data_IF_041133633718
#
_entry.id   IF_041133633718
#
_cell.length_a   1.000
_cell.length_b   1.000
_cell.length_c   1.000
_cell.angle_alpha   90.00
_cell.angle_beta   90.00
_cell.angle_gamma   90.00
#
_symmetry.space_group_name_H-M   'P 1'
#
loop_
_entity.id
_entity.type
_entity.pdbx_description
1 polymer ?
#
# COMPACT_ATOMS: atom_id res chain seq x y z
N UNK A 1 35.47 -37.32 -31.83
CA UNK A 1 34.92 -35.89 -31.95
C UNK A 1 33.68 -36.23 -31.85
N UNK A 2 32.55 -36.80 -32.56
CA UNK A 2 31.33 -37.12 -32.11
C UNK A 2 30.59 -37.31 -31.22
N UNK A 3 31.80 -37.95 -30.25
CA UNK A 3 30.62 -38.06 -28.70
C UNK A 3 31.04 -37.50 -27.75
N UNK A 4 32.14 -36.62 -27.95
CA UNK A 4 32.08 -35.26 -27.34
C UNK A 4 31.04 -33.62 -27.61
N UNK A 5 30.93 -34.13 -29.07
CA UNK A 5 29.99 -32.68 -29.27
C UNK A 5 28.09 -33.52 -29.21
N UNK A 6 27.82 -34.43 -29.17
CA UNK A 6 26.56 -35.23 -28.51
C UNK A 6 26.34 -34.92 -27.24
N UNK A 7 27.56 -34.68 -26.65
CA UNK A 7 27.80 -34.94 -25.05
C UNK A 7 27.58 -33.29 -24.55
N UNK A 8 27.95 -32.68 -25.28
CA UNK A 8 28.06 -31.00 -25.05
C UNK A 8 26.70 -30.47 -25.59
N UNK A 9 25.98 -30.53 -26.47
CA UNK A 9 24.76 -30.63 -27.08
C UNK A 9 23.40 -30.93 -26.06
N UNK A 10 23.69 -32.37 -25.22
CA UNK A 10 22.85 -32.85 -24.67
C UNK A 10 22.68 -31.88 -23.21
N UNK A 11 23.83 -31.57 -22.59
CA UNK A 11 24.66 -31.01 -21.64
C UNK A 11 23.28 -29.27 -21.28
N UNK A 12 23.28 -28.45 -22.67
CA UNK A 12 23.23 -27.21 -23.11
C UNK A 12 21.73 -27.36 -23.05
N UNK A 13 21.29 -28.76 -23.30
CA UNK A 13 19.43 -28.64 -22.93
C UNK A 13 18.97 -29.41 -21.76
N UNK A 14 20.10 -29.74 -21.01
CA UNK A 14 19.37 -30.02 -19.52
C UNK A 14 18.61 -28.58 -18.81
N UNK A 15 19.20 -27.46 -19.12
CA UNK A 15 18.88 -26.12 -17.91
C UNK A 15 17.67 -25.03 -18.91
N UNK A 16 16.67 -25.98 -19.58
CA UNK A 16 15.89 -25.39 -20.01
C UNK A 16 14.98 -25.74 -18.86
N UNK A 17 14.22 -24.27 -18.52
CA UNK A 17 12.95 -24.22 -17.91
C UNK A 17 11.61 -24.97 -18.35
N UNK A 18 10.95 -26.19 -17.91
CA UNK A 18 9.73 -26.48 -18.46
C UNK A 18 8.92 -25.89 -18.26
N UNK A 19 8.05 -25.36 -18.94
CA UNK A 19 5.99 -24.56 -19.16
C UNK A 19 5.44 -25.62 -18.51
N UNK A 20 4.64 -24.75 -17.13
CA UNK A 20 3.44 -25.31 -17.11
C UNK A 20 2.56 -24.75 -16.90
N UNK A 21 1.27 -24.88 -17.92
CA UNK A 21 0.28 -24.04 -17.63
C UNK A 21 -0.39 -23.79 -15.85
N UNK A 22 -0.92 -22.79 -15.22
CA UNK A 22 -1.35 -22.72 -14.49
C UNK A 22 -2.71 -22.30 -14.51
N UNK A 23 -3.86 -22.87 -13.67
CA UNK A 23 -5.28 -22.35 -14.32
C UNK A 23 -5.20 -21.26 -12.81
N UNK A 24 -6.31 -20.16 -13.47
CA UNK A 24 -6.31 -18.64 -12.75
C UNK A 24 -7.67 -18.97 -12.03
N UNK A 25 -8.80 -19.12 -12.15
CA UNK A 25 -10.20 -19.23 -11.39
C UNK A 25 -9.98 -19.94 -10.15
N UNK A 26 -10.06 -21.27 -10.16
CA UNK A 26 -9.98 -21.95 -8.53
C UNK A 26 -8.92 -21.39 -7.49
N UNK A 27 -7.84 -21.68 -7.72
CA UNK A 27 -6.74 -20.56 -6.86
C UNK A 27 -7.31 -19.21 -6.72
N UNK A 28 -7.23 -18.78 -7.73
CA UNK A 28 -7.77 -17.34 -7.00
C UNK A 28 -9.25 -16.83 -6.33
N UNK A 29 -10.25 -17.53 -6.23
CA UNK A 29 -11.36 -18.14 -5.36
C UNK A 29 -11.11 -18.29 -4.03
N UNK A 30 -10.19 -19.51 -3.47
CA UNK A 30 -9.60 -20.07 -2.81
C UNK A 30 -8.79 -18.76 -1.85
N UNK A 31 -8.23 -18.13 -2.68
CA UNK A 31 -7.15 -17.13 -2.21
C UNK A 31 -8.37 -16.13 -1.53
N UNK A 32 -9.66 -15.84 -1.96
CA UNK A 32 -10.25 -15.10 -0.99
C UNK A 32 -10.88 -15.12 0.19
N UNK A 33 -11.04 -16.28 0.41
CA UNK A 33 -11.10 -17.01 2.25
C UNK A 33 -10.00 -16.29 3.32
N UNK A 34 -8.62 -15.54 2.41
CA UNK A 34 -7.20 -15.17 3.27
C UNK A 34 -6.77 -16.42 4.36
N UNK A 35 -5.49 -16.25 4.40
CA UNK A 35 -4.41 -17.11 5.11
C UNK A 35 -5.13 -17.31 6.40
N UNK A 36 -5.36 -18.42 6.57
CA UNK A 36 -5.33 -19.30 7.85
C UNK A 36 -4.67 -18.85 9.41
N UNK A 37 -5.23 -18.37 10.57
CA UNK A 37 -4.70 -18.58 11.52
C UNK A 37 -3.55 -18.33 11.86
N UNK A 38 -3.04 -19.62 11.62
CA UNK A 38 -1.81 -20.58 12.38
C UNK A 38 -0.92 -19.82 11.12
N UNK A 39 -1.22 -19.64 9.59
CA UNK A 39 0.08 -18.94 8.98
C UNK A 39 0.06 -17.10 9.50
N UNK A 40 -0.96 -17.02 9.66
CA UNK A 40 -0.97 -15.21 10.24
C UNK A 40 0.24 -15.39 11.07
N UNK A 41 -0.08 -15.54 12.24
CA UNK A 41 0.33 -16.37 13.59
C UNK A 41 2.21 -16.33 13.27
N UNK A 42 2.43 -17.13 12.10
CA UNK A 42 4.00 -17.80 11.80
C UNK A 42 4.35 -16.44 10.99
N UNK A 43 3.96 -15.59 10.55
CA UNK A 43 3.84 -14.62 9.27
C UNK A 43 4.22 -13.16 9.97
N UNK A 44 3.61 -13.56 11.01
CA UNK A 44 3.72 -12.11 12.01
C UNK A 44 4.98 -11.96 12.47
N UNK A 45 5.83 -13.37 13.01
CA UNK A 45 6.73 -13.78 14.10
C UNK A 45 8.11 -13.19 12.89
N UNK A 46 7.52 -13.52 11.65
CA UNK A 46 8.72 -13.65 10.76
C UNK A 46 8.99 -12.42 10.33
N UNK A 47 7.79 -11.09 10.39
CA UNK A 47 7.57 -9.87 9.87
C UNK A 47 8.88 -9.11 9.98
N UNK A 48 9.42 -8.68 8.82
CA UNK A 48 10.39 -7.65 8.78
C UNK A 48 10.42 -7.04 8.41
N UNK A 49 9.37 -5.75 8.85
CA UNK A 49 8.86 -4.68 7.67
C UNK A 49 9.31 -3.16 8.85
N UNK A 50 10.04 -1.97 7.89
CA UNK A 50 10.13 -1.31 8.56
C UNK A 50 9.27 -0.43 9.84
N UNK A 51 9.72 -0.38 11.04
CA UNK A 51 8.45 0.97 11.90
C UNK A 51 7.16 -0.31 12.20
N UNK A 52 7.47 -1.29 11.98
CA UNK A 52 6.31 -2.50 12.45
C UNK A 52 7.09 -3.36 13.12
N UNK A 53 6.99 -3.46 15.06
CA UNK A 53 7.31 -4.62 15.67
C UNK A 53 7.10 -5.98 15.46
N UNK A 54 8.19 -6.79 16.17
CA UNK A 54 7.40 -8.02 15.74
C UNK A 54 6.22 -8.43 16.52
N UNK A 55 4.98 -8.85 16.39
CA UNK A 55 4.16 -9.04 17.39
C UNK A 55 3.53 -10.38 17.60
N UNK A 56 3.30 -10.79 18.34
CA UNK A 56 2.64 -11.87 18.47
C UNK A 56 0.79 -11.73 18.52
N UNK A 57 0.65 -13.09 17.27
CA UNK A 57 -1.04 -12.74 17.34
C UNK A 57 -1.72 -13.58 18.58
N UNK A 58 -2.42 -13.15 18.82
CA UNK A 58 -3.62 -14.13 19.73
C UNK A 58 -5.01 -13.72 19.40
N UNK A 59 -5.13 -14.50 18.74
CA UNK A 59 -6.80 -14.52 17.92
C UNK A 59 -8.33 -14.89 18.59
N UNK A 60 -7.53 -15.20 20.42
CA UNK A 60 -8.33 -15.81 21.23
C UNK A 60 -8.56 -14.58 22.57
N UNK A 61 -8.00 -13.50 21.79
CA UNK A 61 -8.14 -11.98 23.07
C UNK A 61 -8.40 -11.13 21.10
N UNK A 62 -9.34 -9.48 22.17
CA UNK A 62 -10.05 -9.38 21.09
C UNK A 62 -8.75 -8.60 20.58
N UNK A 63 -8.30 -7.79 19.45
CA UNK A 63 -7.31 -7.42 18.58
C UNK A 63 -6.97 -6.46 18.61
N UNK A 64 -5.74 -6.04 18.50
CA UNK A 64 -5.71 -3.91 19.09
C UNK A 64 -5.53 -3.52 17.85
N UNK A 65 -5.23 -2.77 17.51
CA UNK A 65 -5.41 -1.94 15.97
C UNK A 65 -3.63 -2.26 15.13
N UNK A 66 -2.50 -2.27 16.53
CA UNK A 66 -0.78 -2.57 16.17
C UNK A 66 -1.08 -4.35 15.12
N UNK A 67 -1.82 -5.21 16.03
CA UNK A 67 -1.81 -6.29 15.39
C UNK A 67 -2.97 -7.07 13.96
N UNK A 68 -4.14 -5.82 14.10
CA UNK A 68 -5.07 -5.55 13.21
C UNK A 68 -3.93 -5.03 11.50
N UNK A 69 -3.10 -3.68 11.84
CA UNK A 69 -2.28 -3.40 11.11
C UNK A 69 -1.23 -4.43 10.78
N UNK A 70 -0.66 -5.41 11.14
CA UNK A 70 0.46 -6.19 10.84
C UNK A 70 -0.49 -7.62 10.16
N UNK A 71 -1.61 -7.87 10.66
CA UNK A 71 -2.21 -8.77 9.63
C UNK A 71 -2.78 -8.23 8.42
N UNK A 72 -2.97 -6.78 8.02
CA UNK A 72 -3.57 -6.13 6.95
C UNK A 72 -1.94 -5.99 6.08
N UNK A 73 -0.83 -6.11 6.40
CA UNK A 73 0.34 -5.86 5.90
C UNK A 73 0.50 -7.62 5.32
N UNK A 74 0.31 -8.62 6.19
CA UNK A 74 0.33 -10.07 6.09
C UNK A 74 -0.67 -10.24 4.60
N UNK A 75 -1.57 -9.83 4.93
CA UNK A 75 -2.74 -10.78 4.44
C UNK A 75 -3.38 -9.77 3.15
N UNK A 76 -3.91 -8.73 3.07
CA UNK A 76 -4.12 -7.82 2.15
C UNK A 76 -3.67 -7.73 0.62
N UNK A 77 -4.41 -8.40 -0.10
CA UNK A 77 -4.30 -8.46 -1.41
C UNK A 77 -3.68 -8.00 -2.36
N UNK A 78 -4.11 -6.51 -1.76
CA UNK A 78 -3.00 -5.66 -2.88
C UNK A 78 -1.83 -4.92 -2.65
N UNK A 79 -1.00 -5.33 -1.43
CA UNK A 79 -0.12 -5.49 -1.03
C UNK A 79 0.78 -7.09 -1.27
N UNK A 80 -0.15 -7.92 -1.51
CA UNK A 80 0.23 -9.48 -1.90
C UNK A 80 0.67 -8.91 -3.33
N UNK A 81 0.20 -8.20 -4.50
CA UNK A 81 0.17 -8.03 -5.64
C UNK A 81 1.36 -7.13 -5.98
N UNK A 82 1.60 -5.79 -4.37
CA UNK A 82 2.56 -5.55 -5.25
C UNK A 82 4.20 -6.30 -4.49
N UNK A 83 3.91 -6.95 -3.56
CA UNK A 83 5.33 -7.73 -3.37
C UNK A 83 5.58 -8.73 -4.57
N UNK A 84 4.78 -9.04 -5.33
CA UNK A 84 4.82 -9.62 -6.82
C UNK A 84 5.77 -8.76 -7.44
N UNK A 85 5.16 -7.22 -7.78
CA UNK A 85 6.04 -6.30 -8.56
C UNK A 85 7.51 -6.87 -8.16
N UNK A 86 7.99 -6.71 -6.90
CA UNK A 86 9.04 -6.42 -5.79
C UNK A 86 9.78 -7.80 -6.64
N UNK A 87 9.26 -9.12 -6.78
CA UNK A 87 10.15 -10.01 -7.05
C UNK A 87 10.07 -9.92 -8.90
N UNK A 88 9.63 -9.51 -9.37
CA UNK A 88 9.40 -9.18 -11.05
C UNK A 88 11.17 -8.50 -10.65
N UNK A 89 11.35 -7.23 -10.45
CA UNK A 89 12.47 -6.11 -10.22
C UNK A 89 13.39 -6.95 -9.78
N UNK A 90 13.46 -7.50 -9.10
CA UNK A 90 14.83 -8.51 -8.62
C UNK A 90 15.57 -9.37 -9.76
N UNK A 91 13.75 -10.05 -10.52
CA UNK A 91 14.47 -10.95 -11.23
C UNK A 91 15.19 -10.20 -12.64
N UNK A 92 14.60 -8.78 -12.81
CA UNK A 92 15.43 -7.97 -13.67
C UNK A 92 16.60 -7.24 -13.16
N UNK A 93 17.42 -7.63 -12.10
CA UNK A 93 18.45 -7.71 -11.59
C UNK A 93 19.47 -8.61 -11.81
N UNK A 94 18.72 -9.66 -12.03
CA UNK A 94 19.11 -11.17 -11.86
C UNK A 94 19.49 -11.06 -13.91
N UNK A 95 18.40 -11.06 -14.49
CA UNK A 95 18.40 -10.75 -16.04
C UNK A 95 19.46 -9.52 -16.49
N UNK A 96 20.09 -8.69 -15.91
CA UNK A 96 20.39 -7.69 -16.52
C UNK A 96 22.60 -8.37 -15.76
N UNK A 97 22.52 -8.98 -15.02
CA UNK A 97 23.58 -9.63 -14.61
C UNK A 97 24.11 -11.10 -15.59
N UNK A 98 23.25 -11.45 -16.34
CA UNK A 98 23.55 -12.53 -17.28
C UNK A 98 24.51 -11.81 -18.42
N UNK A 99 25.42 -12.50 -19.09
CA UNK A 99 26.00 -12.37 -19.80
C UNK A 99 25.18 -12.90 -21.60
N UNK A 100 25.54 -12.08 -22.55
CA UNK A 100 25.05 -11.70 -23.68
C UNK A 100 25.66 -13.24 -24.47
N UNK A 101 24.39 -13.69 -24.73
CA UNK A 101 24.25 -15.15 -25.59
C UNK A 101 25.74 -15.03 -26.96
N UNK A 102 26.38 -15.94 -27.13
CA UNK A 102 27.07 -15.84 -28.46
C UNK A 102 26.11 -16.35 -29.64
N UNK A 103 26.32 -15.63 -30.91
CA UNK A 103 25.67 -15.91 -32.24
C UNK A 103 26.34 -17.31 -32.70
N UNK A 104 25.44 -18.28 -33.07
CA UNK A 104 26.28 -19.49 -34.44
C UNK A 104 25.33 -19.11 -35.04
N UNK A 105 26.42 -18.92 -36.74
CA UNK A 105 25.64 -18.52 -37.97
C UNK A 105 26.18 -20.00 -38.51
N UNK A 106 25.41 -20.46 -39.41
CA UNK A 106 25.40 -21.55 -40.68
C UNK A 106 25.01 -21.26 -41.74
N UNK A 107 25.31 -21.05 -43.25
CA UNK A 107 24.96 -20.94 -44.04
C UNK A 107 25.64 -22.08 -45.21
N UNK A 108 24.40 -22.17 -45.78
CA UNK A 108 24.76 -23.46 -46.96
C UNK A 108 23.96 -22.93 -48.07
N UNK A 109 25.26 -22.78 -49.13
CA UNK A 109 25.20 -21.98 -50.52
C UNK A 109 25.40 -23.27 -51.92
N UNK A 110 24.40 -23.47 -52.51
CA UNK A 110 24.76 -24.88 -53.65
C UNK A 110 24.40 -23.45 -55.26
N UNK A 111 25.76 -23.69 -55.46
CA UNK A 111 25.71 -23.28 -56.81
C UNK A 111 25.31 -23.97 -57.90
N UNK A 112 23.81 -22.85 -58.69
CA UNK A 112 23.55 -23.30 -59.70
C UNK A 112 23.88 -22.95 -60.95
N UNK A 113 23.32 -22.55 -62.14
CA UNK A 113 23.67 -22.32 -63.81
C UNK A 113 24.31 -22.86 -64.50
N UNK A 114 24.84 -22.00 -65.39
CA UNK A 114 25.78 -22.46 -66.25
C UNK A 114 27.40 -21.97 -65.52
N UNK A 115 28.27 -23.07 -65.62
CA UNK A 115 29.45 -23.13 -64.70
C UNK A 115 29.41 -23.91 -63.48
N UNK A 116 28.48 -24.51 -62.98
CA UNK A 116 28.32 -24.92 -61.92
C UNK A 116 28.41 -26.51 -61.71
N UNK A 117 28.83 -26.50 -62.99
CA UNK A 117 29.26 -28.16 -63.18
C UNK A 117 30.43 -28.48 -62.39
N UNK A 118 30.99 -29.27 -61.62
CA UNK A 118 32.25 -29.63 -60.74
C UNK A 118 32.02 -28.87 -59.34
N UNK A 119 31.60 -27.92 -59.28
CA UNK A 119 31.28 -27.13 -58.05
C UNK A 119 29.92 -28.26 -56.43
N UNK A 120 31.03 -28.11 -55.55
CA UNK A 120 30.13 -28.65 -54.40
C UNK A 120 29.40 -27.40 -53.78
N UNK A 121 28.34 -27.70 -52.61
CA UNK A 121 28.31 -26.99 -51.37
C UNK A 121 29.05 -26.14 -51.32
N UNK A 122 28.99 -25.05 -51.07
CA UNK A 122 29.81 -24.08 -50.05
C UNK A 122 29.50 -23.75 -48.65
N UNK A 123 29.52 -24.40 -47.56
CA UNK A 123 29.32 -24.21 -46.39
C UNK A 123 30.13 -23.33 -45.08
N UNK A 124 29.51 -22.15 -44.41
CA UNK A 124 29.36 -21.70 -43.39
C UNK A 124 29.62 -21.97 -42.21
N UNK A 125 30.34 -21.20 -41.09
CA UNK A 125 29.88 -21.88 -39.68
C UNK A 125 30.53 -20.48 -39.28
N UNK A 126 30.06 -20.23 -38.09
CA UNK A 126 30.73 -19.03 -37.44
C UNK A 126 30.12 -19.02 -36.19
N UNK A 127 30.67 -18.18 -35.06
CA UNK A 127 30.20 -17.83 -33.77
C UNK A 127 30.89 -16.47 -33.71
N UNK A 128 29.82 -15.60 -33.21
CA UNK A 128 30.15 -14.19 -32.92
C UNK A 128 29.54 -13.89 -31.42
N UNK A 129 29.95 -13.10 -30.99
CA UNK A 129 30.27 -12.54 -29.39
C UNK A 129 30.29 -11.21 -29.15
N UNK A 130 28.74 -10.43 -28.52
CA UNK A 130 28.57 -9.04 -28.71
C UNK A 130 29.76 -8.64 -27.21
N UNK A 131 31.45 -8.08 -27.47
CA UNK A 131 31.59 -7.61 -26.63
C UNK A 131 31.19 -6.28 -25.60
N UNK A 132 30.84 -5.24 -26.62
CA UNK A 132 30.17 -3.91 -26.23
C UNK A 132 28.83 -4.52 -25.08
N UNK A 133 28.78 -5.17 -24.74
CA UNK A 133 27.13 -5.78 -23.82
C UNK A 133 28.38 -5.76 -22.67
N UNK A 134 29.29 -6.29 -23.02
CA UNK A 134 30.34 -6.77 -21.60
C UNK A 134 30.79 -5.57 -20.39
N UNK A 135 30.83 -4.15 -21.83
CA UNK A 135 31.08 -2.98 -21.21
C UNK A 135 29.65 -2.40 -20.87
N UNK A 136 29.18 -2.41 -21.26
CA UNK A 136 27.76 -1.70 -20.70
C UNK A 136 27.13 -2.68 -19.39
N UNK A 137 27.61 -3.85 -19.19
CA UNK A 137 26.90 -4.40 -18.17
C UNK A 137 26.74 -4.28 -16.90
N UNK A 138 28.24 -3.33 -16.39
CA UNK A 138 27.71 -2.76 -14.80
C UNK A 138 27.11 -1.63 -15.17
N UNK A 139 26.39 -0.67 -15.74
CA UNK A 139 25.65 -0.50 -15.88
C UNK A 139 24.05 -0.86 -16.15
N UNK A 140 23.84 -1.70 -16.44
CA UNK A 140 22.61 -2.18 -16.49
C UNK A 140 22.39 -3.09 -15.10
N UNK A 141 22.87 -3.74 -14.88
CA UNK A 141 23.23 -4.05 -13.29
C UNK A 141 22.71 -2.99 -12.24
N UNK A 142 23.84 -2.03 -12.10
CA UNK A 142 22.87 -0.69 -11.77
C UNK A 142 21.96 -0.30 -11.95
N UNK A 143 21.54 0.32 -13.05
CA UNK A 143 20.29 1.00 -13.22
C UNK A 143 19.13 -0.02 -13.02
N UNK A 144 19.39 -1.92 -12.58
CA UNK A 144 17.98 -2.69 -12.53
C UNK A 144 18.61 -2.83 -11.24
N UNK A 145 19.58 -2.51 -10.24
CA UNK A 145 19.70 -2.73 -8.50
C UNK A 145 18.65 -1.33 -8.22
N UNK A 146 19.04 -0.24 -8.80
CA UNK A 146 18.41 0.50 -8.18
C UNK A 146 17.02 1.09 -8.86
N UNK A 147 16.38 0.90 -9.68
CA UNK A 147 15.21 0.24 -9.88
C UNK A 147 14.28 -0.90 -9.14
N UNK A 148 15.09 -1.77 -8.64
CA UNK A 148 14.50 -3.08 -8.04
C UNK A 148 14.46 -2.09 -6.24
N UNK A 149 15.24 -1.33 -5.92
CA UNK A 149 15.28 -0.64 -4.30
C UNK A 149 14.64 0.37 -4.92
N UNK A 150 14.11 0.77 -5.60
CA UNK A 150 13.12 1.96 -5.38
C UNK A 150 11.52 1.00 -5.66
N UNK A 151 11.22 0.12 -5.90
CA UNK A 151 10.22 -0.83 -6.45
C UNK A 151 10.04 -1.35 -4.43
N UNK A 152 10.83 -1.57 -4.05
CA UNK A 152 11.06 -2.04 -2.83
C UNK A 152 10.70 -0.74 -1.88
N UNK A 153 11.35 0.11 -1.59
CA UNK A 153 10.90 1.43 -0.83
C UNK A 153 9.28 1.73 -1.22
N UNK A 154 8.64 1.97 -2.38
CA UNK A 154 7.37 1.49 -2.18
C UNK A 154 6.36 0.49 -2.05
N UNK A 155 6.87 -0.36 -2.01
CA UNK A 155 6.02 -1.71 -1.24
C UNK A 155 5.96 -1.29 -0.12
N UNK A 156 7.54 -1.18 0.75
CA UNK A 156 7.66 -0.93 1.96
C UNK A 156 6.88 0.86 2.76
N UNK A 157 6.47 1.65 2.09
CA UNK A 157 5.83 2.39 1.89
C UNK A 157 4.47 2.54 2.12
N UNK A 158 3.98 1.39 1.11
CA UNK A 158 2.59 0.77 0.85
C UNK A 158 1.90 0.42 1.98
N UNK A 159 3.09 -1.00 2.57
CA UNK A 159 2.73 -1.27 3.67
C UNK A 159 2.24 -0.50 5.23
N UNK A 160 3.67 0.04 5.03
CA UNK A 160 3.30 1.02 6.26
C UNK A 160 1.83 2.03 6.45
N UNK A 161 1.76 2.88 5.25
CA UNK A 161 0.40 3.15 5.27
C UNK A 161 -0.55 2.24 5.16
N UNK A 162 -1.22 0.77 4.89
CA UNK A 162 -1.75 0.58 4.66
C UNK A 162 -1.92 -0.24 6.50
N UNK A 163 -0.99 -0.16 7.30
CA UNK A 163 -1.00 -0.82 8.30
C UNK A 163 -1.73 0.47 9.21
N UNK A 164 -1.56 1.94 9.39
CA UNK A 164 -1.72 2.92 9.58
C UNK A 164 -3.32 2.83 9.37
N UNK A 165 -3.62 2.64 8.03
CA UNK A 165 -5.16 2.95 7.52
C UNK A 165 -6.13 2.14 8.05
N UNK A 166 -5.32 0.74 8.47
CA UNK A 166 -5.89 -0.06 8.85
C UNK A 166 -6.14 -0.08 10.67
N UNK A 167 -5.32 0.87 11.28
CA UNK A 167 -5.09 0.79 12.94
C UNK A 167 -6.18 1.97 12.93
N UNK A 168 -6.94 3.21 11.90
CA UNK A 168 -7.83 3.83 12.05
C UNK A 168 -9.33 3.03 12.13
N UNK A 169 -9.22 2.18 11.09
CA UNK A 169 -10.17 1.52 10.98
C UNK A 169 -10.84 1.13 12.14
N UNK A 170 -9.97 0.39 12.46
CA UNK A 170 -10.09 -0.44 13.71
C UNK A 170 -10.54 0.32 14.76
N UNK A 171 -10.18 1.82 14.95
CA UNK A 171 -10.89 3.05 15.98
C UNK A 171 -11.74 3.19 15.55
N UNK A 172 -12.36 3.56 14.09
CA UNK A 172 -13.75 4.21 13.30
C UNK A 172 -14.77 3.10 14.04
N UNK A 173 -14.54 1.78 13.72
CA UNK A 173 -15.53 0.86 14.15
C UNK A 173 -15.51 0.39 15.67
N UNK A 174 -14.47 1.20 16.46
CA UNK A 174 -14.76 1.15 18.33
C UNK A 174 -15.64 2.29 18.15
N UNK A 175 -15.74 3.83 17.86
CA UNK A 175 -15.89 4.92 18.04
C UNK A 175 -17.66 4.70 17.38
N UNK A 176 -17.82 4.09 16.12
CA UNK A 176 -19.30 4.06 16.03
C UNK A 176 -19.72 2.85 16.48
N UNK A 177 -19.25 2.47 17.52
CA UNK A 177 -19.86 1.66 18.28
C UNK A 177 -20.26 2.01 19.66
N UNK A 178 -19.24 3.10 19.97
CA UNK A 178 -19.60 3.70 21.26
C UNK A 178 -20.74 4.87 21.19
N UNK A 179 -20.55 5.28 19.87
CA UNK A 179 -21.74 6.57 19.29
C UNK A 179 -23.22 5.52 19.36
N UNK A 180 -23.56 4.45 18.78
CA UNK A 180 -24.15 3.54 18.51
C UNK A 180 -24.90 3.55 19.73
N UNK A 181 -23.91 3.41 20.81
CA UNK A 181 -24.62 2.72 22.11
C UNK A 181 -25.30 3.84 23.25
N UNK A 182 -24.38 5.20 22.77
CA UNK A 182 -24.92 6.65 23.14
C UNK A 182 -26.34 6.78 22.94
N UNK A 183 -26.37 6.53 21.38
CA UNK A 183 -27.96 7.18 20.25
C UNK A 183 -28.69 5.81 20.78
N UNK A 184 -28.54 4.71 21.33
CA UNK A 184 -29.58 3.55 21.93
C UNK A 184 -29.85 3.94 22.94
N UNK A 185 -29.45 4.34 24.46
CA UNK A 185 -29.13 4.54 25.55
C UNK A 185 -30.41 5.80 25.07
N UNK A 186 -30.04 7.29 24.55
CA UNK A 186 -30.87 8.12 24.77
C UNK A 186 -32.03 7.16 23.91
N UNK A 187 -32.60 6.92 22.85
CA UNK A 187 -33.58 5.96 22.52
C UNK A 187 -34.29 5.10 23.37
N UNK A 188 -33.88 5.16 24.12
CA UNK A 188 -34.90 3.61 25.30
C UNK A 188 -35.28 4.55 26.00
N UNK A 189 -34.40 5.90 26.44
CA UNK A 189 -34.73 6.77 27.71
C UNK A 189 -36.61 7.41 27.32
N UNK A 190 -36.28 7.27 25.94
CA UNK A 190 -37.52 8.49 25.26
C UNK A 190 -38.17 7.57 25.02
N UNK A 191 -38.38 5.76 24.85
CA UNK A 191 -38.85 5.01 24.65
C UNK A 191 -39.73 4.81 25.85
N UNK A 192 -39.35 4.79 26.78
CA UNK A 192 -39.60 4.89 28.58
C UNK A 192 -40.84 5.46 28.60
N UNK A 193 -40.43 6.40 28.31
CA UNK A 193 -41.71 7.83 28.51
C UNK A 193 -42.86 8.06 27.27
N UNK A 194 -43.13 7.27 26.19
CA UNK A 194 -43.77 7.40 25.54
C UNK A 194 -45.14 6.69 25.50
N UNK A 195 -45.48 5.79 26.50
CA UNK A 195 -46.64 5.15 26.95
C UNK A 195 -47.40 6.21 27.37
N UNK A 196 -46.29 6.54 28.75
CA UNK A 196 -47.15 7.46 30.06
C UNK A 196 -47.52 8.97 29.41
N UNK A 197 -46.59 9.69 28.22
CA UNK A 197 -47.32 10.69 27.81
C UNK A 197 -48.43 10.41 26.75
N UNK A 198 -48.41 9.47 25.98
CA UNK A 198 -49.38 8.99 24.93
C UNK A 198 -50.84 8.82 26.41
N UNK A 199 -50.63 8.42 27.46
CA UNK A 199 -51.82 8.42 28.01
C UNK A 199 -52.42 9.76 28.60
N UNK A 200 -51.38 10.30 28.96
CA UNK A 200 -51.35 11.84 29.38
C UNK A 200 -51.98 13.02 28.28
N UNK A 201 -51.46 12.14 27.07
CA UNK A 201 -52.46 12.96 25.89
C UNK A 201 -54.04 12.45 25.67
N UNK A 202 -54.19 11.57 25.99
CA UNK A 202 -55.77 10.88 25.79
C UNK A 202 -56.53 11.55 26.81
N UNK A 203 -55.41 11.41 28.28
CA UNK A 203 -56.86 12.17 29.42
C UNK A 203 -56.69 13.72 29.05
N UNK A 204 -56.30 13.79 28.16
CA UNK A 204 -56.27 16.08 28.04
C UNK A 204 -55.22 16.53 28.92
N UNK A 205 -54.38 15.79 30.00
CA UNK A 205 -53.11 16.36 30.67
C UNK A 205 -52.62 16.85 29.85
N UNK A 206 -51.88 16.81 28.64
CA UNK A 206 -51.32 17.49 28.03
C UNK A 206 -51.49 17.49 26.66
N UNK A 207 -51.09 19.26 25.98
CA UNK A 207 -51.34 19.82 24.32
C UNK A 207 -50.83 18.42 23.62
N UNK A 208 -51.43 18.56 22.63
CA UNK A 208 -51.45 17.93 21.37
C UNK A 208 -50.00 18.02 20.88
N UNK A 209 -49.90 19.13 20.89
CA UNK A 209 -47.73 19.99 20.61
C UNK A 209 -46.83 19.42 21.13
N UNK A 210 -47.13 19.48 22.85
CA UNK A 210 -46.21 18.98 23.52
C UNK A 210 -46.01 17.04 22.96
N UNK A 211 -46.79 16.42 22.65
CA UNK A 211 -47.22 15.16 22.07
C UNK A 211 -46.11 14.94 20.92
N UNK A 212 -46.52 16.11 19.60
CA UNK A 212 -46.00 16.10 18.32
C UNK A 212 -44.43 16.42 18.71
N UNK A 213 -43.85 17.45 19.85
CA UNK A 213 -42.32 17.88 19.59
C UNK A 213 -41.77 16.02 20.03
N UNK A 214 -42.43 15.41 20.81
CA UNK A 214 -41.76 14.94 21.86
C UNK A 214 -41.76 13.32 20.82
N UNK A 215 -42.51 13.17 20.03
CA UNK A 215 -42.65 12.24 19.31
C UNK A 215 -42.17 12.53 17.63
N UNK A 216 -41.63 13.53 17.49
CA UNK A 216 -40.12 13.94 16.75
C UNK A 216 -39.08 13.97 16.86
N UNK A 217 -39.10 14.43 17.96
CA UNK A 217 -37.66 13.98 19.09
C UNK A 217 -37.25 12.82 19.10
N UNK A 218 -38.12 12.06 19.09
CA UNK A 218 -38.29 9.98 19.17
C UNK A 218 -37.82 10.11 17.92
N UNK A 219 -38.32 10.27 17.20
CA UNK A 219 -38.03 9.75 15.37
C UNK A 219 -36.88 10.06 15.32
N UNK A 220 -36.21 11.26 15.35
CA UNK A 220 -34.89 11.81 15.03
C UNK A 220 -33.90 11.28 15.97
N UNK A 221 -33.95 10.63 17.10
CA UNK A 221 -33.17 9.71 18.14
C UNK A 221 -33.17 8.21 17.26
N UNK A 222 -34.27 7.69 16.61
CA UNK A 222 -35.01 6.79 16.33
C UNK A 222 -33.50 6.72 15.06
N UNK A 223 -33.72 7.13 14.32
CA UNK A 223 -33.00 7.73 13.02
C UNK A 223 -31.52 7.55 12.97
N UNK A 224 -31.19 8.16 14.02
CA UNK A 224 -29.81 8.56 14.36
C UNK A 224 -29.09 7.31 14.71
N UNK A 225 -30.26 6.52 15.96
CA UNK A 225 -29.56 5.21 16.17
C UNK A 225 -29.86 4.16 15.01
N UNK A 226 -30.41 4.04 14.03
CA UNK A 226 -30.38 3.25 12.77
C UNK A 226 -28.92 3.92 12.07
N UNK A 227 -28.60 4.87 11.71
CA UNK A 227 -27.91 5.44 10.63
C UNK A 227 -26.62 4.97 11.14
N UNK A 228 -26.60 5.28 12.73
CA UNK A 228 -25.30 4.80 13.32
C UNK A 228 -24.37 2.96 13.59
N UNK A 229 -26.08 2.29 13.49
CA UNK A 229 -25.65 0.69 13.11
C UNK A 229 -25.41 0.81 11.94
N UNK A 230 -26.25 1.34 10.91
CA UNK A 230 -26.00 0.96 9.57
C UNK A 230 -24.35 1.48 9.04
N UNK A 231 -23.65 2.75 9.62
CA UNK A 231 -22.52 3.01 9.61
C UNK A 231 -21.01 2.04 10.36
N UNK A 232 -21.93 1.36 11.40
CA UNK A 232 -20.99 0.67 12.11
C UNK A 232 -20.73 -0.91 11.35
N UNK A 233 -22.01 -1.22 10.89
CA UNK A 233 -21.80 -2.50 10.11
C UNK A 233 -21.11 -2.41 8.88
N UNK A 234 -20.85 -1.09 8.14
CA UNK A 234 -19.96 -1.00 6.65
C UNK A 234 -18.63 -0.65 7.62
N UNK A 235 -18.63 -0.25 8.64
CA UNK A 235 -17.18 0.18 9.16
C UNK A 235 -16.66 -0.93 9.38
N UNK A 236 -17.02 -2.51 9.84
CA UNK A 236 -16.74 -3.30 10.34
C UNK A 236 -16.68 -4.28 8.67
N UNK A 237 -17.22 -4.32 7.80
CA UNK A 237 -17.55 -5.11 6.29
C UNK A 237 -15.98 -4.27 5.72
N UNK A 238 -15.75 -3.45 5.80
CA UNK A 238 -14.51 -2.62 5.06
C UNK A 238 -13.43 -2.89 5.49
N UNK A 239 -13.25 -2.68 6.91
CA UNK A 239 -12.07 -3.18 7.63
C UNK A 239 -11.59 -4.71 7.72
N UNK A 240 -12.77 -5.91 7.52
CA UNK A 240 -12.70 -6.96 7.04
C UNK A 240 -11.78 -6.86 5.67
N UNK A 241 -12.14 -6.81 4.62
CA UNK A 241 -11.56 -5.99 3.58
C UNK A 241 -10.40 -5.40 3.34
N UNK A 242 -9.67 -4.61 4.21
CA UNK A 242 -8.55 -3.74 4.22
C UNK A 242 -7.96 -5.28 4.69
N UNK A 243 -8.63 -5.80 5.60
CA UNK A 243 -7.45 -7.02 6.28
C UNK A 243 -7.19 -7.98 5.25
N UNK A 244 -8.02 -8.39 4.08
CA UNK A 244 -7.99 -9.71 3.17
C UNK A 244 -8.36 -11.08 3.83
N UNK A 245 -9.30 -10.57 5.14
CA UNK A 245 -10.29 -11.69 5.49
C UNK A 245 -11.54 -12.07 5.02
N UNK A 246 -12.00 -13.49 5.14
CA UNK A 246 -13.33 -13.58 4.88
C UNK A 246 -14.00 -12.47 5.59
N UNK A 247 -15.41 -12.15 5.03
CA UNK A 247 -16.08 -11.10 5.44
C UNK A 247 -17.05 -12.31 6.94
N UNK A 248 -16.97 -13.35 6.38
CA UNK A 248 -17.46 -13.99 7.57
C UNK A 248 -17.12 -13.89 9.04
N UNK A 249 -15.87 -14.04 8.74
CA UNK A 249 -14.56 -14.12 9.98
C UNK A 249 -15.22 -12.96 11.04
N UNK A 250 -15.58 -13.89 12.28
CA UNK A 250 -15.99 -12.93 13.61
C UNK A 250 -14.44 -12.52 14.06
N UNK A 251 -14.39 -10.91 14.25
CA UNK A 251 -13.29 -10.16 14.25
C UNK A 251 -13.47 -9.51 15.82
N UNK A 252 -12.95 -9.74 17.01
CA UNK A 252 -13.27 -8.64 17.85
C UNK A 252 -11.65 -7.67 18.36
N UNK A 253 -12.70 -6.42 18.66
CA UNK A 253 -11.13 -5.56 18.46
C UNK A 253 -11.54 -4.93 19.89
N UNK A 254 -10.28 -4.79 20.10
CA UNK A 254 -9.84 -4.51 21.41
C UNK A 254 -10.04 -2.80 21.66
N UNK A 255 -10.33 -2.51 22.73
CA UNK A 255 -10.02 -0.72 23.17
C UNK A 255 -8.96 -0.18 22.65
N UNK A 256 -8.83 0.90 22.19
CA UNK A 256 -7.98 1.81 21.51
C UNK A 256 -7.19 2.21 22.48
N UNK A 257 -5.88 1.92 22.56
CA UNK A 257 -5.27 2.68 23.34
C UNK A 257 -4.99 4.30 23.10
N UNK A 258 -4.68 5.03 23.71
CA UNK A 258 -4.88 6.70 23.72
C UNK A 258 -3.39 6.98 23.03
N UNK A 259 -3.74 7.37 21.58
CA UNK A 259 -2.79 8.08 21.04
C UNK A 259 -1.34 9.24 21.91
N UNK A 260 -0.81 9.34 21.97
CA UNK A 260 0.01 10.95 22.40
C UNK A 260 0.37 11.46 20.88
N UNK A 261 -0.33 12.92 21.20
CA UNK A 261 0.39 13.66 20.32
C UNK A 261 1.51 13.53 19.53
N UNK A 262 1.83 13.82 18.34
CA UNK A 262 3.11 14.14 17.63
C UNK A 262 3.45 15.50 18.24
N UNK A 263 4.60 15.50 18.65
CA UNK A 263 5.06 17.15 19.30
C UNK A 263 6.37 17.73 18.10
N UNK A 264 6.71 18.59 18.04
CA UNK A 264 7.40 19.50 17.61
C UNK A 264 7.13 20.57 16.93
N UNK A 265 8.05 21.25 15.85
CA UNK A 265 7.69 22.62 14.78
C UNK A 265 7.62 21.75 13.74
N UNK A 266 6.28 22.41 13.14
CA UNK A 266 6.20 21.76 11.40
C UNK A 266 7.38 21.22 10.89
N UNK A 267 8.46 22.08 10.95
CA UNK A 267 9.89 22.25 10.02
C UNK A 267 10.55 21.14 10.74
N UNK A 268 11.20 21.27 11.44
CA UNK A 268 11.61 20.08 12.41
C UNK A 268 11.00 18.55 12.10
N UNK A 269 9.43 18.79 12.15
CA UNK A 269 8.74 17.09 11.60
C UNK A 269 8.98 17.00 10.18
N UNK A 270 9.18 18.06 9.15
CA UNK A 270 9.40 17.75 7.85
C UNK A 270 10.78 17.47 7.67
N UNK A 271 11.80 18.23 8.23
CA UNK A 271 13.14 17.61 8.11
C UNK A 271 13.58 16.50 8.12
N UNK A 272 12.96 15.62 9.37
CA UNK A 272 12.90 14.38 10.29
C UNK A 272 11.67 13.51 9.02
N UNK A 273 10.94 14.02 8.56
CA UNK A 273 10.51 13.27 7.29
C UNK A 273 11.42 12.47 6.00
N UNK A 274 11.93 13.73 5.89
CA UNK A 274 12.29 13.69 4.28
C UNK A 274 13.43 12.50 4.70
N UNK A 275 14.17 12.20 5.12
CA UNK A 275 15.44 10.84 5.42
C UNK A 275 14.82 9.69 5.51
N UNK A 276 13.23 9.96 6.04
CA UNK A 276 12.49 8.83 6.46
C UNK A 276 11.69 8.09 5.71
N UNK A 277 11.10 8.70 5.20
CA UNK A 277 9.72 8.61 4.46
C UNK A 277 10.23 7.64 2.98
N UNK A 278 10.02 6.55 3.22
CA UNK A 278 10.12 6.03 2.00
C UNK A 278 9.47 5.95 0.87
N UNK A 279 8.49 6.49 0.61
CA UNK A 279 7.87 7.37 -0.56
C UNK A 279 9.19 8.25 -1.11
N UNK A 280 9.93 9.05 -0.82
CA UNK A 280 11.01 9.75 -0.82
C UNK A 280 12.13 8.99 -1.17
N UNK A 281 12.23 8.45 -0.36
CA UNK A 281 13.54 7.40 -0.57
C UNK A 281 13.47 6.23 -1.98
N UNK A 282 12.07 6.23 -2.69
CA UNK A 282 11.97 5.56 -3.07
C UNK A 282 12.15 6.32 -4.73
N UNK A 283 11.51 7.73 -5.10
CA UNK A 283 12.03 8.70 -5.75
C UNK A 283 13.13 8.81 -6.07
N UNK A 284 14.29 8.76 -5.25
CA UNK A 284 15.65 8.98 -5.49
C UNK A 284 16.52 7.62 -5.84
N UNK A 285 15.86 6.55 -5.31
CA UNK A 285 16.28 5.34 -5.76
C UNK A 285 16.05 5.39 -7.38
N UNK A 286 14.65 6.12 -8.14
CA UNK A 286 14.22 6.14 -9.06
C UNK A 286 15.13 7.01 -10.16
N UNK A 287 15.03 8.17 -9.55
CA UNK A 287 16.70 9.21 -10.16
C UNK A 287 17.76 8.44 -10.13
N UNK A 288 18.30 7.79 -9.72
CA UNK A 288 19.44 7.06 -9.63
C UNK A 288 19.63 6.02 -10.92
N UNK A 289 18.59 5.31 -10.73
CA UNK A 289 18.04 4.48 -12.20
C UNK A 289 18.18 5.25 -13.40
N UNK A 290 17.48 6.71 -13.50
CA UNK A 290 17.14 6.96 -14.58
C UNK A 290 18.61 7.71 -14.75
N UNK A 291 19.60 7.82 -14.42
CA UNK A 291 21.21 8.76 -13.89
C UNK A 291 21.46 7.34 -14.84
N UNK A 292 21.64 5.86 -14.56
CA UNK A 292 21.96 4.78 -15.05
C UNK A 292 21.63 4.69 -16.26
N UNK A 293 20.04 4.57 -16.58
CA UNK A 293 19.87 4.81 -17.53
C UNK A 293 20.46 5.52 -19.00
N UNK A 294 20.72 7.14 -18.55
CA UNK A 294 21.08 7.82 -19.52
C UNK A 294 22.45 7.63 -19.88
N UNK A 295 23.43 7.43 -18.87
CA UNK A 295 24.72 6.58 -19.04
C UNK A 295 24.88 5.97 -19.96
N UNK A 296 23.97 4.36 -19.74
CA UNK A 296 23.47 3.81 -20.66
C UNK A 296 23.10 4.08 -22.40
N UNK A 297 22.44 5.19 -22.19
CA UNK A 297 22.19 5.49 -23.79
C UNK A 297 23.09 6.42 -24.10
N UNK A 298 23.72 6.93 -23.26
CA UNK A 298 25.19 7.49 -23.94
C UNK A 298 26.35 6.94 -24.43
N UNK A 299 26.38 5.35 -23.75
CA UNK A 299 27.46 4.35 -23.88
C UNK A 299 26.80 4.07 -25.11
N UNK A 300 25.95 3.72 -25.56
CA UNK A 300 25.35 3.09 -26.74
C UNK A 300 25.02 4.08 -28.24
N UNK A 301 26.05 5.66 -27.85
CA UNK A 301 26.32 5.97 -28.93
C UNK A 301 28.04 5.93 -29.61
N UNK A 302 28.63 5.08 -28.94
CA UNK A 302 30.10 4.36 -29.53
C UNK A 302 29.53 3.36 -30.26
N UNK A 303 30.43 2.97 -31.23
CA UNK A 303 30.19 1.60 -32.03
C UNK A 303 30.58 0.22 -31.35
N UNK A 304 29.33 -0.66 -31.44
CA UNK A 304 29.06 -1.86 -30.80
C UNK A 304 30.17 -3.05 -31.34
N UNK A 305 31.11 -3.27 -30.96
CA UNK A 305 31.95 -4.66 -31.04
C UNK A 305 31.65 -6.11 -31.05
N UNK A 306 31.49 -6.54 -32.14
CA UNK A 306 31.59 -8.52 -31.70
C UNK A 306 32.46 -8.78 -32.53
N UNK A 307 33.10 -9.52 -31.75
CA UNK A 307 34.76 -10.87 -32.12
C UNK A 307 34.03 -12.08 -32.09
N UNK A 308 34.29 -12.73 -33.10
CA UNK A 308 34.30 -14.39 -33.19
C UNK A 308 35.55 -14.51 -34.59
N UNK A 309 35.27 -16.17 -34.82
CA UNK A 309 35.80 -17.27 -35.37
C UNK A 309 34.54 -17.58 -36.62
N UNK A 310 34.86 -17.56 -37.39
CA UNK A 310 34.31 -17.67 -38.70
C UNK A 310 35.32 -19.00 -39.50
N UNK A 311 34.42 -20.09 -39.97
CA UNK A 311 34.87 -21.49 -40.98
C UNK A 311 34.16 -21.40 -42.20
N UNK A 312 34.76 -21.76 -43.22
CA UNK A 312 34.13 -21.51 -44.29
C UNK A 312 34.95 -22.37 -45.19
N UNK A 313 33.91 -23.64 -46.10
CA UNK A 313 34.88 -24.43 -47.02
C UNK A 313 33.55 -24.06 -48.09
N UNK A 314 34.75 -23.39 -49.52
CA UNK A 314 33.67 -22.76 -50.78
C UNK A 314 33.75 -23.82 -51.89
N UNK A 315 32.94 -23.62 -52.90
CA UNK A 315 32.06 -24.18 -54.00
C UNK A 315 33.24 -25.02 -54.48
N UNK A 316 34.62 -24.66 -54.65
CA UNK A 316 35.48 -25.58 -55.43
C UNK A 316 36.15 -26.03 -54.13
N UNK A 317 35.63 -26.44 -53.15
CA UNK A 317 36.34 -27.54 -51.90
C UNK A 317 37.56 -26.84 -51.23
N UNK A 318 37.78 -25.78 -51.39
CA UNK A 318 39.10 -25.06 -50.54
C UNK A 318 38.09 -24.61 -48.90
N UNK A 319 39.22 -25.10 -47.94
CA UNK A 319 38.72 -24.60 -46.66
C UNK A 319 39.28 -23.66 -46.06
N UNK A 320 38.54 -22.98 -45.57
CA UNK A 320 39.01 -21.37 -44.78
C UNK A 320 38.87 -21.21 -43.52
N UNK A 321 39.91 -20.96 -42.38
CA UNK A 321 39.16 -20.65 -41.12
C UNK A 321 40.14 -19.23 -40.86
N UNK A 322 39.24 -17.97 -40.14
CA UNK A 322 39.91 -16.93 -39.53
C UNK A 322 38.60 -16.61 -38.37
N UNK A 323 39.42 -14.80 -38.02
CA UNK A 323 38.87 -14.58 -37.10
C UNK A 323 37.68 -13.54 -37.85
N UNK A 324 36.50 -13.03 -37.24
CA UNK A 324 36.15 -12.26 -37.48
C UNK A 324 35.14 -10.90 -36.70
N UNK A 325 35.60 -10.06 -37.52
CA UNK A 325 35.30 -8.84 -36.43
C UNK A 325 34.20 -8.04 -37.18
N UNK A 326 33.08 -7.65 -36.30
CA UNK A 326 31.48 -6.96 -36.52
C UNK A 326 31.70 -5.60 -35.53
N UNK A 327 32.12 -4.52 -36.57
CA UNK A 327 31.90 -3.06 -35.74
C UNK A 327 30.30 -2.67 -36.79
N UNK A 328 29.42 -2.28 -35.58
CA UNK A 328 28.52 -1.48 -36.05
C UNK A 328 28.42 0.40 -35.37
N UNK A 329 28.78 1.18 -36.90
CA UNK A 329 28.97 2.00 -36.23
C UNK A 329 27.58 3.21 -36.58
N UNK A 330 27.18 3.91 -35.40
CA UNK A 330 25.94 5.16 -34.98
C UNK A 330 26.14 5.82 -36.07
N UNK A 331 26.65 5.64 -37.37
CA UNK A 331 26.50 7.43 -38.15
C UNK A 331 25.69 8.13 -38.16
N UNK A 332 24.34 7.69 -38.66
CA UNK A 332 23.20 8.74 -38.74
C UNK A 332 22.31 8.94 -38.03
N UNK A 333 22.00 8.05 -36.40
CA UNK A 333 20.99 8.68 -35.39
C UNK A 333 22.47 9.13 -34.14
N UNK A 334 23.50 8.46 -33.90
CA UNK A 334 24.43 8.60 -32.66
C UNK A 334 23.45 8.29 -31.34
N UNK A 335 22.54 7.20 -31.34
CA UNK A 335 21.57 7.23 -30.34
C UNK A 335 20.66 8.65 -30.10
N UNK A 336 20.81 9.71 -30.45
CA UNK A 336 21.06 10.99 -30.16
C UNK A 336 18.84 11.19 -29.48
N UNK A 337 18.28 10.30 -30.34
CA UNK A 337 17.20 9.72 -29.80
C UNK A 337 16.99 9.74 -28.29
N UNK A 338 17.45 8.52 -27.86
CA UNK A 338 17.50 7.88 -26.24
C UNK A 338 17.85 8.46 -25.59
N UNK A 339 19.03 9.44 -26.26
CA UNK A 339 19.83 10.13 -25.04
C UNK A 339 18.55 11.25 -24.74
N UNK A 340 18.18 11.71 -25.53
CA UNK A 340 17.10 12.60 -25.18
C UNK A 340 16.15 12.63 -24.75
N UNK A 341 15.35 10.92 -24.35
CA UNK A 341 14.35 10.71 -23.88
C UNK A 341 14.86 10.56 -22.40
N UNK A 342 15.75 9.48 -22.68
CA UNK A 342 16.97 9.35 -20.96
C UNK A 342 16.64 10.67 -20.33
N UNK A 343 17.14 11.87 -21.16
CA UNK A 343 17.43 12.84 -20.25
C UNK A 343 16.15 13.29 -20.05
N UNK A 344 15.19 13.65 -20.37
CA UNK A 344 13.63 14.14 -20.81
C UNK A 344 13.38 13.03 -19.01
N UNK A 345 13.15 11.82 -18.85
CA UNK A 345 12.69 10.82 -17.92
C UNK A 345 13.59 11.20 -16.36
N UNK A 346 14.82 11.67 -16.66
CA UNK A 346 15.63 12.18 -15.09
C UNK A 346 14.90 13.36 -14.60
N UNK A 347 14.66 14.47 -15.46
CA UNK A 347 14.62 15.69 -15.35
C UNK A 347 12.88 15.47 -14.72
N UNK A 348 12.15 14.66 -15.23
CA UNK A 348 10.49 14.32 -15.00
C UNK A 348 10.84 14.18 -13.36
N UNK A 349 11.75 13.03 -13.22
CA UNK A 349 11.98 12.18 -11.86
C UNK A 349 12.46 13.28 -10.90
N UNK A 350 13.09 14.43 -11.19
CA UNK A 350 13.45 15.47 -10.31
C UNK A 350 12.50 16.04 -9.76
N UNK A 351 11.33 16.62 -11.24
CA UNK A 351 10.58 17.34 -10.89
C UNK A 351 9.50 17.24 -9.91
N UNK A 352 8.79 15.26 -10.45
CA UNK A 352 8.39 14.77 -9.57
C UNK A 352 8.91 14.52 -7.96
N UNK A 353 10.60 14.29 -7.54
CA UNK A 353 10.32 14.44 -6.49
C UNK A 353 10.62 15.89 -5.44
N UNK A 354 10.72 16.86 -6.07
CA UNK A 354 10.44 18.11 -5.85
C UNK A 354 8.53 18.67 -5.79
N UNK A 355 7.99 17.94 -6.26
CA UNK A 355 6.95 17.86 -5.59
C UNK A 355 6.27 16.95 -4.95
N UNK A 356 6.90 16.23 -4.68
CA UNK A 356 6.12 15.05 -3.61
C UNK A 356 6.98 15.85 -2.40
N UNK A 357 7.98 16.56 -2.08
CA UNK A 357 8.44 16.93 -1.01
C UNK A 357 7.54 18.18 -0.33
N UNK A 358 7.09 18.89 -1.80
CA UNK A 358 6.29 20.40 -1.24
C UNK A 358 4.88 19.60 -0.55
N UNK A 359 4.61 18.36 -1.58
CA UNK A 359 3.45 18.04 -0.88
C UNK A 359 3.38 17.27 0.70
N UNK A 360 4.55 16.78 0.82
CA UNK A 360 4.39 15.96 1.88
C UNK A 360 5.09 17.34 3.08
N UNK A 361 5.28 18.33 2.69
CA UNK A 361 5.77 19.78 3.77
C UNK A 361 4.15 20.34 3.96
N UNK A 362 3.51 20.65 2.84
CA UNK A 362 2.17 21.26 3.34
C UNK A 362 1.27 20.33 4.03
N UNK A 363 1.09 18.65 3.82
CA UNK A 363 0.59 17.75 4.77
C UNK A 363 1.17 17.71 6.10
N UNK A 364 2.18 17.82 6.33
CA UNK A 364 2.64 17.83 7.96
C UNK A 364 2.30 18.98 8.38
N UNK A 365 2.17 20.39 7.70
CA UNK A 365 1.87 21.52 8.46
C UNK A 365 0.22 21.78 8.78
N UNK A 366 -0.95 21.21 7.79
CA UNK A 366 -1.90 20.69 7.69
C UNK A 366 -2.37 20.01 9.00
N UNK A 367 -1.74 19.28 9.28
CA UNK A 367 -2.31 17.76 9.78
C UNK A 367 -1.55 18.30 11.69
N UNK A 368 -0.16 19.13 11.47
CA UNK A 368 0.18 19.63 12.52
C UNK A 368 -0.76 20.64 12.98
N UNK A 369 -1.52 21.54 12.06
CA UNK A 369 -2.33 22.59 12.83
C UNK A 369 -3.57 22.04 13.12
N UNK A 370 -4.04 20.67 12.47
CA UNK A 370 -5.36 20.08 12.36
C UNK A 370 -5.58 19.69 14.22
N UNK A 371 -4.55 18.88 13.90
CA UNK A 371 -4.13 18.19 15.52
C UNK A 371 -3.99 19.06 17.29
N UNK A 372 -3.72 20.74 17.10
CA UNK A 372 -3.69 21.83 18.19
C UNK A 372 -5.07 22.14 18.16
N UNK A 373 -5.75 22.20 17.01
CA UNK A 373 -7.31 23.07 16.62
C UNK A 373 -7.80 21.48 17.67
N UNK A 374 -8.15 20.71 16.99
CA UNK A 374 -8.82 19.32 17.64
C UNK A 374 -8.76 19.26 19.30
N UNK A 375 -7.08 18.86 20.07
CA UNK A 375 -6.64 19.01 20.90
C UNK A 375 -8.10 20.62 22.03
N UNK A 376 -7.63 21.57 21.63
CA UNK A 376 -8.29 22.88 22.19
C UNK A 376 -9.79 22.61 22.64
N UNK A 377 -10.24 21.95 20.90
CA UNK A 377 -11.74 21.71 20.57
C UNK A 377 -12.60 20.48 21.91
N UNK A 378 -11.45 19.74 21.74
CA UNK A 378 -11.85 18.31 23.26
C UNK A 378 -11.72 18.71 24.11
N UNK A 379 -10.71 19.84 24.75
CA UNK A 379 -10.37 20.21 26.27
C UNK A 379 -11.72 21.14 26.41
N UNK A 380 -12.66 21.71 25.45
CA UNK A 380 -13.37 22.85 25.71
C UNK A 380 -15.14 22.01 26.05
N UNK A 381 -15.20 21.07 24.75
CA UNK A 381 -15.78 20.13 25.27
C UNK A 381 -15.62 18.97 26.65
N UNK A 382 -15.21 18.83 26.89
CA UNK A 382 -15.18 17.91 28.22
C UNK A 382 -15.44 18.69 29.01
N UNK A 383 -15.15 20.67 29.55
CA UNK A 383 -15.46 20.95 30.34
C UNK A 383 -17.04 21.20 30.19
N UNK A 384 -17.30 21.49 29.26
CA UNK A 384 -19.09 21.64 28.78
C UNK A 384 -19.74 20.29 29.35
N UNK A 385 -19.49 19.23 28.71
CA UNK A 385 -20.07 17.42 28.84
C UNK A 385 -20.12 17.51 30.81
N UNK A 386 -18.79 17.95 31.57
CA UNK A 386 -18.96 17.93 33.01
C UNK A 386 -20.18 18.97 33.44
N UNK A 387 -20.23 19.93 33.18
CA UNK A 387 -21.20 20.93 33.72
C UNK A 387 -22.38 20.17 33.15
N UNK A 388 -22.96 19.59 31.71
CA UNK A 388 -24.39 18.88 31.50
C UNK A 388 -24.27 17.45 32.13
N UNK A 389 -23.58 16.80 32.30
CA UNK A 389 -23.40 15.63 33.22
C UNK A 389 -23.78 16.02 34.93
N UNK A 390 -23.38 17.10 34.97
CA UNK A 390 -24.07 17.04 36.41
C UNK A 390 -25.33 17.95 36.62
N UNK A 391 -25.34 18.94 35.87
CA UNK A 391 -27.06 19.40 35.84
C UNK A 391 -28.11 18.34 35.21
N UNK A 392 -27.79 17.12 34.27
CA UNK A 392 -28.33 16.45 33.88
C UNK A 392 -28.80 15.03 34.86
N UNK A 393 -27.63 14.92 36.57
CA UNK A 393 -28.21 14.44 37.29
C UNK A 393 -29.18 14.68 37.99
N UNK A 394 -28.97 16.37 38.43
CA UNK A 394 -29.84 16.89 39.01
C UNK A 394 -31.31 17.10 38.79
N UNK A 395 -31.40 17.66 37.26
CA UNK A 395 -32.63 17.01 36.93
C UNK A 395 -33.51 16.23 36.95
N UNK A 396 -32.71 14.76 36.95
CA UNK A 396 -33.39 13.34 36.90
C UNK A 396 -33.70 13.36 38.52
N UNK A 397 -33.09 13.92 39.21
CA UNK A 397 -33.64 13.82 40.96
C UNK A 397 -34.85 14.74 40.87
N UNK A 398 -34.98 15.90 40.53
CA UNK A 398 -35.91 16.85 40.67
C UNK A 398 -37.20 16.34 39.70
N UNK A 399 -37.04 15.54 38.50
CA UNK A 399 -37.73 14.61 37.89
C UNK A 399 -38.59 13.90 39.01
N UNK A 400 -37.21 12.98 39.49
CA UNK A 400 -38.03 11.57 40.35
C UNK A 400 -38.68 12.31 41.51
N UNK A 401 -38.64 13.56 41.89
CA UNK A 401 -39.28 13.95 43.18
C UNK A 401 -40.65 15.20 42.34
N UNK A 402 -41.06 14.79 41.51
CA UNK A 402 -42.35 15.86 40.46
C UNK A 402 -42.19 17.07 40.60
N UNK A 403 -40.71 18.16 40.90
CA UNK A 403 -40.26 18.87 40.90
C UNK A 403 -39.70 19.71 39.60
N UNK A 404 -39.34 19.02 38.54
CA UNK A 404 -38.79 18.96 36.84
C UNK A 404 -39.92 18.45 36.46
N UNK A 405 -40.74 19.24 35.08
CA UNK A 405 -41.53 18.19 34.11
C UNK A 405 -40.82 17.51 33.38
N UNK A 406 -41.30 16.66 32.89
CA UNK A 406 -40.52 15.80 31.84
C UNK A 406 -39.86 16.37 30.57
N UNK A 407 -40.51 16.69 29.84
CA UNK A 407 -40.14 17.83 29.24
C UNK A 407 -38.85 18.08 29.03
N UNK A 408 -38.64 19.10 30.59
CA UNK A 408 -37.28 19.43 30.45
C UNK A 408 -36.15 18.68 31.13
N UNK A 409 -36.44 17.78 31.43
CA UNK A 409 -35.84 16.66 31.90
C UNK A 409 -35.28 15.73 30.62
N UNK A 410 -36.03 15.67 29.58
CA UNK A 410 -35.70 14.88 28.39
C UNK A 410 -34.52 16.16 27.57
N UNK A 411 -35.11 17.13 27.14
CA UNK A 411 -34.52 18.42 26.63
C UNK A 411 -32.97 18.41 26.72
N UNK A 412 -32.54 18.58 28.57
CA UNK A 412 -31.32 17.97 29.63
C UNK A 412 -30.66 16.74 28.74
N UNK A 413 -31.24 15.68 29.10
CA UNK A 413 -30.80 14.79 28.42
C UNK A 413 -30.43 14.18 26.91
N UNK A 414 -31.08 15.23 26.10
CA UNK A 414 -30.71 15.20 25.06
C UNK A 414 -29.46 16.29 24.20
N UNK A 415 -29.52 17.02 25.32
CA UNK A 415 -28.17 18.15 24.89
C UNK A 415 -27.10 17.67 25.53
N UNK A 416 -27.04 16.67 27.07
CA UNK A 416 -25.73 15.49 27.06
C UNK A 416 -25.61 14.70 26.43
N UNK A 417 -26.49 14.12 25.41
CA UNK A 417 -26.43 12.70 24.44
C UNK A 417 -25.68 13.61 22.98
N UNK A 418 -25.87 14.73 22.72
CA UNK A 418 -25.48 15.86 21.79
C UNK A 418 -23.88 16.07 21.56
N UNK A 419 -23.70 16.58 23.38
CA UNK A 419 -22.75 16.89 23.08
C UNK A 419 -21.42 15.45 23.52
N UNK A 420 -22.20 14.25 23.92
CA UNK A 420 -21.01 12.98 23.99
C UNK A 420 -21.29 12.42 22.67
N UNK A 421 -22.11 12.74 21.58
CA UNK A 421 -22.08 11.98 20.62
C UNK A 421 -20.51 13.12 19.75
N UNK A 422 -20.56 14.24 19.98
CA UNK A 422 -19.81 14.85 19.39
C UNK A 422 -18.43 15.23 20.06
N UNK A 423 -18.30 15.02 21.29
CA UNK A 423 -16.76 14.30 21.92
C UNK A 423 -16.46 13.47 20.88
N UNK A 424 -17.10 12.68 21.05
CA UNK A 424 -16.55 10.63 20.82
C UNK A 424 -16.21 10.96 19.07
N UNK A 425 -17.32 11.77 17.66
CA UNK A 425 -16.57 12.05 17.15
C UNK A 425 -15.59 12.99 16.70
N UNK A 426 -15.68 13.99 17.77
CA UNK A 426 -13.96 14.42 17.85
C UNK A 426 -12.84 13.80 18.36
N UNK A 427 -12.98 12.65 19.02
CA UNK A 427 -11.64 11.68 19.39
C UNK A 427 -11.39 11.04 18.16
N UNK A 428 -12.35 10.64 17.42
CA UNK A 428 -12.14 10.01 16.52
C UNK A 428 -11.23 10.98 15.03
N UNK A 429 -11.82 12.07 15.08
CA UNK A 429 -10.96 13.11 14.42
C UNK A 429 -9.56 13.25 14.30
N UNK A 430 -9.56 13.60 15.79
CA UNK A 430 -8.46 13.59 16.47
C UNK A 430 -7.46 12.50 16.67
N UNK A 431 -7.40 10.78 16.98
CA UNK A 431 -7.37 9.99 16.31
C UNK A 431 -6.64 9.76 15.10
N UNK A 432 -7.14 9.54 13.85
CA UNK A 432 -7.17 10.16 12.66
C UNK A 432 -6.29 11.14 12.39
N UNK A 433 -5.83 12.02 12.40
CA UNK A 433 -5.36 13.29 12.03
C UNK A 433 -3.69 12.93 12.88
N UNK A 434 -3.81 12.60 14.24
CA UNK A 434 -2.99 11.83 14.72
C UNK A 434 -1.87 10.71 13.89
N UNK A 435 -2.65 10.05 13.81
CA UNK A 435 -2.42 8.43 12.77
C UNK A 435 -1.75 8.98 11.32
N UNK A 436 -2.42 10.15 11.29
CA UNK A 436 -2.10 10.48 9.61
C UNK A 436 -0.63 11.47 10.11
N UNK A 437 -0.20 11.81 11.03
CA UNK A 437 0.78 12.94 11.30
C UNK A 437 1.75 11.58 11.59
N UNK A 438 1.68 10.52 12.06
CA UNK A 438 2.99 9.87 12.03
C UNK A 438 3.15 8.95 11.00
N UNK A 439 1.97 8.93 10.30
CA UNK A 439 2.11 8.17 8.58
C UNK A 439 2.81 9.10 8.17
N UNK A 440 2.91 10.51 8.00
CA UNK A 440 3.37 12.12 7.50
C UNK A 440 5.03 11.91 7.27
N UNK A 441 4.81 11.84 8.93
CA UNK A 441 6.50 11.49 9.11
C UNK A 441 7.31 10.28 9.36
N UNK A 442 6.21 9.35 8.83
CA UNK A 442 7.41 8.04 9.02
C UNK A 442 8.10 7.62 10.75
N UNK A 443 7.27 8.29 11.53
CA UNK A 443 7.69 8.07 12.93
C UNK A 443 7.25 6.46 13.49
N UNK A 444 7.85 5.50 14.03
CA UNK A 444 7.65 4.35 14.02
C UNK A 444 6.86 4.30 15.16
N UNK A 445 6.06 3.29 15.70
CA UNK A 445 4.97 3.14 16.79
C UNK A 445 5.25 2.65 18.09
N UNK A 446 6.46 3.41 18.48
CA UNK A 446 7.14 3.57 19.54
C UNK A 446 6.12 4.61 20.46
N UNK A 447 5.81 3.99 21.48
CA UNK A 447 5.02 4.80 22.66
C UNK A 447 3.45 4.71 22.66
N UNK A 448 2.70 3.70 22.14
CA UNK A 448 1.66 3.01 23.04
C UNK A 448 2.59 2.19 23.73
N UNK A 449 2.15 2.33 24.77
CA UNK A 449 2.23 1.49 26.48
C UNK A 449 1.39 0.28 26.47
N UNK A 450 2.06 -0.75 26.64
CA UNK A 450 0.97 -1.80 26.86
C UNK A 450 0.00 -1.48 27.76
#
# INVERSE_FOLDING_TARGET
MRKATLALILSVLSGCAVYHAKPLRAPALAALNGPPHRALVAAARALKVQGLSRLALDFRKPLTGKELGVIAVIANPALRALRARERIARAQVFAAGLLPDPVIQFSALKPYGVGAAGHTMALSDGFLWDLSRLVTRSTDIRMAQERASAVRYQVAWREWVAANETRLAARQVYWLKAEWMIAHKALTLWRGHASMLRDDLRRHLIARRRWLFFEAAQDAMRMKAAALHRALRAARVALVGQLGLSPAMPLAIARPHRLRPVSGAPDALFHHAVSRRLDLVALVAAYHSANAALLRAVLDQYPRLSLGAAGARNSSGVTEAGLQLSLVLPLFNANRGAVAIARARRAALFKGYVARLAAARSQIYRLAGAQASLDRELTRLKGRRQVLAHTARAAQAAYRAHALGLVSYLTLMQELTTVELKMTALRLSRAATTLALITATARPWSGEAA
#
